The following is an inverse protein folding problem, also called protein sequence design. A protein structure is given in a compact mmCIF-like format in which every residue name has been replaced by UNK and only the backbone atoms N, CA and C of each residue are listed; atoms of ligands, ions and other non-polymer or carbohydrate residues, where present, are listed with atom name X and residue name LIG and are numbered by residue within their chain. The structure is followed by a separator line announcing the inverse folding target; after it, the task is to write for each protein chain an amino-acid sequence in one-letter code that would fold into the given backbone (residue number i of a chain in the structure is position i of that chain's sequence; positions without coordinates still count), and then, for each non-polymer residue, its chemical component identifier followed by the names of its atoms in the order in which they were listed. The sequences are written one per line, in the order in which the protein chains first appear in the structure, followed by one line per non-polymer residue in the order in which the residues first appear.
data_IF_023431856425
#
_entry.id   IF_023431856425
#
_cell.length_a   1.000
_cell.length_b   1.000
_cell.length_c   1.000
_cell.angle_alpha   90.00
_cell.angle_beta   90.00
_cell.angle_gamma   90.00
#
_symmetry.space_group_name_H-M   'P 1'
#
loop_
_entity.id
_entity.type
_entity.pdbx_description
1 polymer ?
#
# COMPACT_ATOMS: atom_id res chain seq x y z
N UNK A 1 -7.25 24.36 -7.14
CA UNK A 1 -7.97 23.27 -7.87
C UNK A 1 -6.77 22.10 -7.71
N UNK A 2 -5.42 22.20 -7.18
CA UNK A 2 -4.75 21.27 -7.00
C UNK A 2 -4.90 20.51 -5.73
N UNK A 3 -5.34 21.59 -4.64
CA UNK A 3 -5.28 20.99 -3.57
C UNK A 3 -6.31 19.82 -3.40
N UNK A 4 -7.53 19.78 -4.20
CA UNK A 4 -9.03 19.46 -4.39
C UNK A 4 -8.17 18.03 -5.29
N UNK A 5 -7.58 18.29 -6.22
CA UNK A 5 -7.48 16.50 -6.59
C UNK A 5 -6.10 16.27 -5.89
N UNK A 6 -5.71 16.67 -4.96
CA UNK A 6 -4.58 15.98 -4.23
C UNK A 6 -5.57 14.99 -2.94
N UNK A 7 -6.33 16.27 -2.38
CA UNK A 7 -7.47 15.18 -1.44
C UNK A 7 -8.39 14.36 -1.83
N UNK A 8 -8.75 14.29 -2.91
CA UNK A 8 -9.56 13.17 -4.01
C UNK A 8 -8.51 11.91 -4.30
N UNK A 9 -7.31 12.25 -4.73
CA UNK A 9 -5.91 11.44 -4.76
C UNK A 9 -5.98 10.60 -3.31
N UNK A 10 -6.01 11.60 -2.08
CA UNK A 10 -5.80 10.60 -0.82
C UNK A 10 -7.30 9.82 -0.63
N UNK A 11 -8.49 10.42 -0.56
CA UNK A 11 -9.41 9.60 -0.72
C UNK A 11 -9.66 8.21 -1.45
N UNK A 12 -9.41 8.51 -2.68
CA UNK A 12 -9.16 7.02 -3.30
C UNK A 12 -8.12 6.17 -2.67
N UNK A 13 -7.68 6.66 -2.38
CA UNK A 13 -6.02 5.68 -2.16
C UNK A 13 -6.41 5.21 -0.85
N UNK A 14 -7.13 5.75 -0.06
CA UNK A 14 -7.60 5.23 0.75
C UNK A 14 -8.75 4.43 1.30
N UNK A 15 -9.50 4.28 0.17
CA UNK A 15 -10.53 3.00 -0.46
C UNK A 15 -10.00 2.30 -0.92
N UNK A 16 -9.37 2.37 -1.83
CA UNK A 16 -8.26 1.34 -2.10
C UNK A 16 -7.54 0.58 -1.38
N UNK A 17 -6.74 1.17 -0.38
CA UNK A 17 -6.13 0.84 0.64
C UNK A 17 -6.97 -0.73 1.59
N UNK A 18 -8.05 -0.21 1.46
CA UNK A 18 -9.60 -0.73 2.51
C UNK A 18 -9.48 -1.90 1.96
N UNK A 19 -9.63 -1.42 0.50
CA UNK A 19 -10.18 -2.97 -0.35
C UNK A 19 -9.11 -4.12 -0.46
N UNK A 20 -7.75 -3.05 -0.64
CA UNK A 20 -6.69 -4.10 -0.57
C UNK A 20 -6.92 -5.06 0.92
N UNK A 21 -6.47 -4.51 1.93
CA UNK A 21 -7.44 -5.49 3.72
C UNK A 21 -8.28 -6.39 2.79
N UNK A 22 -9.04 -5.88 2.44
CA UNK A 22 -10.24 -6.90 2.32
C UNK A 22 -10.05 -8.16 1.38
N UNK A 23 -8.71 -7.78 0.55
CA UNK A 23 -8.20 -8.87 -0.37
C UNK A 23 -7.29 -9.56 0.47
N UNK A 24 -6.44 -9.03 1.17
CA UNK A 24 -5.84 -9.81 2.19
C UNK A 24 -6.24 -10.34 3.20
N UNK A 25 -7.34 -10.65 3.67
CA UNK A 25 -8.27 -11.04 4.88
C UNK A 25 -9.12 -12.10 4.37
N UNK A 26 -9.97 -11.83 3.23
CA UNK A 26 -10.47 -13.03 2.00
C UNK A 26 -9.75 -13.80 1.88
N UNK A 27 -8.09 -13.93 1.14
CA UNK A 27 -7.33 -14.80 0.69
C UNK A 27 -6.61 -15.32 1.34
N UNK A 28 -6.58 -14.37 3.01
CA UNK A 28 -5.90 -15.66 3.66
C UNK A 28 -7.38 -16.50 4.10
N UNK A 29 -7.87 -16.14 4.70
CA UNK A 29 -9.17 -17.22 5.09
C UNK A 29 -9.85 -18.05 4.39
N UNK A 30 -9.15 -17.68 2.90
CA UNK A 30 -9.53 -18.90 2.28
C UNK A 30 -8.29 -20.15 1.99
N UNK A 31 -7.49 -19.66 2.12
CA UNK A 31 -6.10 -20.35 2.08
C UNK A 31 -5.69 -21.17 3.61
N UNK A 32 -6.06 -20.71 5.17
CA UNK A 32 -6.14 -21.06 5.64
C UNK A 32 -6.79 -21.89 6.15
N UNK A 33 -8.50 -21.35 6.17
CA UNK A 33 -9.55 -22.65 6.36
C UNK A 33 -10.07 -23.25 5.58
N UNK A 34 -10.00 -22.67 4.33
CA UNK A 34 -10.73 -23.92 3.08
C UNK A 34 -9.03 -25.10 2.80
N UNK A 35 -8.14 -24.63 2.69
CA UNK A 35 -6.83 -25.36 2.20
C UNK A 35 -6.41 -25.91 3.37
N UNK A 36 -6.60 -25.49 4.52
CA UNK A 36 -5.91 -25.65 5.73
C UNK A 36 -4.25 -26.01 5.77
N UNK A 37 -3.81 -25.08 4.84
CA UNK A 37 -1.96 -24.85 4.36
C UNK A 37 -1.42 -24.24 5.65
N UNK A 38 -0.38 -24.16 5.91
CA UNK A 38 0.48 -23.29 7.13
C UNK A 38 0.50 -22.00 6.73
N UNK A 39 0.50 -21.28 7.66
CA UNK A 39 0.04 -20.13 8.28
C UNK A 39 1.03 -19.24 7.19
N UNK A 40 2.35 -19.58 7.04
CA UNK A 40 3.06 -18.63 6.91
C UNK A 40 2.90 -18.68 5.67
N UNK A 41 2.94 -19.62 4.69
CA UNK A 41 2.76 -19.40 3.12
C UNK A 41 1.21 -19.25 2.75
N UNK A 42 0.29 -18.97 3.77
CA UNK A 42 -1.15 -18.35 3.24
C UNK A 42 -1.45 -17.05 3.40
N UNK A 43 -0.21 -16.50 4.97
CA UNK A 43 0.16 -14.95 4.97
C UNK A 43 0.66 -13.72 3.74
N UNK A 44 1.85 -14.89 3.19
CA UNK A 44 2.94 -14.16 2.19
C UNK A 44 1.93 -14.34 0.94
N UNK A 45 1.61 -14.74 0.17
CA UNK A 45 0.75 -14.89 -0.34
C UNK A 45 -0.93 -13.91 -0.38
N UNK A 46 -1.26 -13.88 0.87
CA UNK A 46 -2.42 -13.30 0.91
C UNK A 46 -2.11 -11.45 0.97
N UNK A 47 -0.64 -10.86 1.93
CA UNK A 47 -0.23 -9.86 1.52
C UNK A 47 0.25 -9.55 0.65
N UNK A 48 0.73 -10.34 -0.63
CA UNK A 48 1.93 -10.05 -2.06
C UNK A 48 0.26 -9.78 -2.85
N UNK A 49 -1.08 -10.68 -2.76
CA UNK A 49 -2.28 -10.18 -3.50
C UNK A 49 -2.24 -9.06 -2.75
N UNK A 50 -2.96 -8.63 -2.09
CA UNK A 50 -3.51 -7.47 -1.44
C UNK A 50 -2.12 -6.29 -1.84
N UNK A 51 -1.28 -6.43 -2.00
CA UNK A 51 -0.74 -5.19 -2.38
C UNK A 51 -0.15 -5.39 -4.20
N UNK A 52 0.02 -6.39 -4.86
CA UNK A 52 -0.43 -6.20 -6.22
C UNK A 52 -2.02 -5.76 -6.45
N UNK A 53 -3.21 -5.81 -5.55
CA UNK A 53 -4.21 -5.21 -5.93
C UNK A 53 -4.44 -3.64 -5.78
N UNK A 54 -3.78 -3.35 -4.46
CA UNK A 54 -3.55 -1.97 -4.07
C UNK A 54 -2.74 -1.44 -5.02
N UNK A 55 -1.97 -2.05 -5.77
CA UNK A 55 -0.51 -1.03 -7.03
C UNK A 55 -1.89 -1.04 -7.62
N UNK A 56 -2.30 -2.25 -8.43
CA UNK A 56 -2.23 -2.40 -9.73
C UNK A 56 -3.79 -0.89 -9.65
N UNK A 57 -5.12 -1.26 -8.80
CA UNK A 57 -5.88 -0.39 -8.57
C UNK A 57 -5.32 1.10 -8.51
N UNK A 58 -5.19 1.81 -7.14
CA UNK A 58 -4.43 2.57 -7.46
C UNK A 58 -3.48 3.21 -8.79
N UNK A 59 -2.80 2.59 -9.85
CA UNK A 59 -2.17 3.17 -10.90
C UNK A 59 -3.13 3.16 -11.58
N UNK A 60 -3.87 2.37 -11.75
CA UNK A 60 -5.01 2.88 -12.97
C UNK A 60 -5.96 3.87 -12.32
N UNK A 61 -6.49 4.08 -11.18
CA UNK A 61 -7.36 5.07 -10.46
C UNK A 61 -7.30 6.16 -9.82
N UNK A 62 -6.43 5.76 -9.13
CA UNK A 62 -5.68 7.03 -7.91
C UNK A 62 -4.63 7.94 -8.86
N UNK A 63 -3.80 7.14 -9.16
CA UNK A 63 -2.50 8.25 -10.09
C UNK A 63 -2.43 8.37 -11.74
N UNK A 64 -3.50 7.40 -12.21
CA UNK A 64 -3.46 7.10 -13.74
C UNK A 64 -2.89 7.08 -14.68
N UNK A 65 -1.83 6.30 -14.25
CA UNK A 65 -0.35 6.34 -14.78
C UNK A 65 -0.11 5.37 -15.40
N UNK A 66 0.61 5.61 -16.85
CA UNK A 66 1.00 4.76 -17.73
C UNK A 66 2.86 3.84 -17.65
N UNK A 67 3.08 4.35 -16.49
CA UNK A 67 4.45 3.83 -16.01
C UNK A 67 5.03 2.37 -16.61
N UNK A 68 5.96 1.38 -16.33
CA UNK A 68 6.31 0.23 -16.57
C UNK A 68 6.03 -0.12 -15.28
N UNK A 69 5.06 -1.35 -15.16
CA UNK A 69 4.74 -2.07 -13.71
C UNK A 69 6.13 -2.38 -12.85
N UNK A 70 6.53 -3.51 -13.61
CA UNK A 70 8.00 -3.64 -12.74
C UNK A 70 9.03 -2.84 -11.77
N UNK A 71 9.00 -1.42 -12.75
CA UNK A 71 10.08 -0.48 -12.57
C UNK A 71 9.27 -0.29 -10.71
N UNK A 72 8.01 0.46 -11.30
CA UNK A 72 7.31 1.11 -10.27
C UNK A 72 7.18 -0.13 -8.62
N UNK A 73 6.89 -1.65 -9.40
CA UNK A 73 6.76 -2.63 -8.16
C UNK A 73 8.11 -2.52 -7.39
N UNK A 74 9.14 -2.50 -8.00
CA UNK A 74 10.80 -2.52 -7.77
C UNK A 74 10.73 -1.21 -6.58
N UNK A 75 10.26 -0.02 -6.75
CA UNK A 75 10.31 0.58 -5.61
C UNK A 75 9.30 0.86 -4.89
N UNK A 76 8.05 0.32 -4.89
CA UNK A 76 7.89 -0.06 -3.78
C UNK A 76 8.14 -1.74 -2.68
N UNK A 77 9.06 -2.16 -3.57
CA UNK A 77 9.67 -2.86 -2.61
C UNK A 77 10.69 -2.78 -1.69
N UNK A 78 11.45 -1.32 -2.59
CA UNK A 78 12.34 -0.81 -1.82
C UNK A 78 11.91 0.03 -0.59
N UNK A 79 10.79 0.39 -0.78
CA UNK A 79 10.22 1.46 -0.04
C UNK A 79 10.17 0.19 1.21
N UNK A 80 9.67 -1.00 1.26
CA UNK A 80 8.95 -2.01 2.50
C UNK A 80 10.57 -2.68 3.04
N UNK A 81 11.26 -2.62 2.21
CA UNK A 81 13.01 -3.14 2.76
C UNK A 81 13.66 -2.15 3.51
N UNK A 82 12.85 -0.95 3.54
CA UNK A 82 13.48 -0.04 4.29
C UNK A 82 12.59 0.36 5.42
N UNK A 83 11.37 0.28 5.18
CA UNK A 83 10.28 0.42 6.11
C UNK A 83 10.38 -0.19 7.22
N UNK A 84 10.83 -1.97 6.71
CA UNK A 84 10.17 -3.24 7.42
C UNK A 84 11.01 -3.21 8.50
N UNK A 85 12.86 -3.08 8.05
CA UNK A 85 13.56 -3.40 9.38
C UNK A 85 13.41 -1.96 10.33
N UNK A 86 13.14 -0.39 10.21
CA UNK A 86 12.76 0.48 10.74
C UNK A 86 11.57 0.26 11.41
N UNK A 87 10.51 0.01 11.25
CA UNK A 87 9.13 -0.15 12.00
C UNK A 87 9.56 -1.56 12.67
N UNK A 88 10.38 -2.53 12.65
CA UNK A 88 10.81 -3.82 13.52
C UNK A 88 11.38 -3.01 15.00
N UNK A 89 12.83 -3.15 14.40
CA UNK A 89 13.84 -2.31 15.50
C UNK A 89 13.24 -1.37 16.11
N UNK A 90 12.71 -0.06 15.52
CA UNK A 90 11.99 1.14 15.94
C UNK A 90 10.52 0.70 16.89
N UNK A 91 9.90 -0.26 16.60
CA UNK A 91 8.72 -0.43 17.40
C UNK A 91 8.91 -1.40 18.33
N UNK A 92 10.31 -2.25 18.41
CA UNK A 92 10.65 -3.22 19.41
C UNK A 92 11.10 -2.26 20.48
N UNK A 93 12.24 -1.43 20.26
CA UNK A 93 12.76 -0.19 21.04
C UNK A 93 11.72 0.29 21.88
N UNK A 94 10.65 0.88 21.63
CA UNK A 94 9.58 1.32 21.88
C UNK A 94 8.95 0.90 23.14
N UNK A 95 8.59 -0.62 22.59
CA UNK A 95 7.63 -1.63 23.81
C UNK A 95 8.32 -1.79 24.55
N UNK A 96 9.80 -2.48 24.37
CA UNK A 96 10.60 -3.14 25.36
C UNK A 96 11.52 -2.42 26.20
N UNK A 97 11.98 -1.73 25.35
CA UNK A 97 12.61 -0.17 26.27
C UNK A 97 11.98 1.22 26.76
N UNK A 98 11.00 1.42 25.79
CA UNK A 98 10.48 2.71 27.03
C UNK A 98 9.36 2.54 27.18
N UNK A 99 8.51 1.28 27.20
CA UNK A 99 7.45 0.70 27.85
C UNK A 99 6.16 1.29 27.06
N UNK A 100 6.57 1.81 26.21
CA UNK A 100 5.02 2.02 25.37
C UNK A 100 3.86 0.60 25.13
N UNK A 101 2.85 1.60 25.08
CA UNK A 101 1.76 0.42 24.86
C UNK A 101 2.00 -0.52 23.30
N UNK A 102 2.09 -1.34 23.45
CA UNK A 102 1.74 -2.10 21.80
C UNK A 102 0.87 -1.61 21.25
N UNK A 103 -0.25 -2.04 21.70
CA UNK A 103 -1.14 -1.59 20.52
C UNK A 103 -1.49 -0.34 19.86
N UNK A 104 -0.84 0.91 20.38
CA UNK A 104 -0.09 2.24 20.12
C UNK A 104 0.73 2.37 19.27
N UNK A 105 1.68 1.60 19.96
CA UNK A 105 2.82 1.38 18.56
C UNK A 105 3.08 0.80 17.27
N UNK A 106 1.47 -0.26 17.67
CA UNK A 106 1.27 -0.82 15.74
C UNK A 106 0.46 0.28 15.51
N UNK A 107 -0.66 0.61 16.02
CA UNK A 107 -1.41 1.33 15.22
C UNK A 107 -0.59 2.84 14.61
N UNK A 108 0.32 3.60 15.27
CA UNK A 108 1.09 4.43 14.98
C UNK A 108 1.81 3.80 13.31
N UNK A 109 2.36 2.64 13.54
CA UNK A 109 2.95 2.06 12.60
C UNK A 109 2.34 1.44 11.87
N UNK A 110 1.28 0.97 11.54
CA UNK A 110 0.27 1.39 10.59
C UNK A 110 -0.20 2.82 9.80
N UNK A 111 -0.35 3.41 10.98
CA UNK A 111 -0.27 5.12 9.85
C UNK A 111 0.62 5.62 9.36
N UNK A 112 1.46 5.11 9.69
CA UNK A 112 2.71 5.82 9.32
C UNK A 112 2.93 5.02 7.92
N UNK A 113 2.77 3.55 7.83
CA UNK A 113 2.96 2.92 6.94
C UNK A 113 2.16 3.64 5.74
N UNK A 114 0.71 3.77 6.00
CA UNK A 114 0.08 4.38 5.14
C UNK A 114 0.50 5.90 4.92
N UNK A 115 0.64 6.53 5.41
CA UNK A 115 0.61 7.75 5.14
C UNK A 115 2.79 7.65 4.29
N UNK A 116 3.14 7.24 5.00
CA UNK A 116 4.25 7.51 3.93
C UNK A 116 4.32 6.55 2.25
N UNK A 117 3.89 5.81 2.24
CA UNK A 117 3.31 4.95 1.04
C UNK A 117 2.37 5.64 0.45
N UNK A 118 1.32 6.36 0.63
CA UNK A 118 1.24 7.27 -0.19
C UNK A 118 2.06 8.12 -0.56
N UNK A 119 2.89 9.20 0.25
CA UNK A 119 3.28 10.30 -0.25
C UNK A 119 4.83 9.39 -1.22
N UNK A 120 4.98 8.55 -1.06
CA UNK A 120 6.15 7.66 -1.76
C UNK A 120 5.21 7.08 -3.30
N UNK A 121 4.58 6.54 -2.87
CA UNK A 121 4.07 6.02 -4.36
C UNK A 121 3.78 7.63 -5.21
N UNK A 122 2.68 8.80 -4.22
CA UNK A 122 2.75 9.99 -4.98
C UNK A 122 3.58 10.73 -5.73
N UNK A 123 4.91 10.94 -5.03
CA UNK A 123 6.28 11.61 -5.02
C UNK A 123 7.58 11.41 -6.04
N UNK A 124 7.49 9.75 -5.74
CA UNK A 124 8.74 8.98 -6.30
C UNK A 124 8.20 7.97 -7.51
N UNK A 125 6.91 6.95 -6.94
CA UNK A 125 6.44 6.18 -7.92
C UNK A 125 6.18 6.71 -9.14
N UNK A 126 4.99 7.52 -8.75
CA UNK A 126 4.23 7.93 -10.21
C UNK A 126 5.03 9.06 -10.43
N UNK A 127 5.14 9.89 -9.65
CA UNK A 127 5.89 11.43 -10.00
C UNK A 127 6.04 12.24 -11.35
N UNK A 128 6.52 11.22 -12.43
CA UNK A 128 6.56 11.84 -13.45
C UNK A 128 5.40 10.86 -14.60
N UNK A 129 4.28 10.39 -14.30
CA UNK A 129 3.35 10.14 -14.91
C UNK A 129 2.09 9.56 -14.63
N UNK A 130 1.61 11.13 -13.59
CA UNK A 130 0.47 11.48 -13.33
C UNK A 130 0.38 11.65 -14.12
N UNK A 131 -1.38 10.93 -14.21
CA UNK A 131 -2.17 11.41 -15.26
C UNK A 131 -1.91 11.37 -16.88
N UNK A 132 -1.55 10.32 -17.09
CA UNK A 132 -0.82 9.86 -18.69
C UNK A 132 -1.43 8.49 -19.20
N UNK A 133 -2.47 7.74 -18.28
CA UNK A 133 -3.09 7.10 -19.30
C UNK A 133 -4.37 7.67 -19.50
N UNK A 134 -5.06 6.83 -20.55
CA UNK A 134 -6.38 6.54 -20.92
C UNK A 134 -7.42 7.59 -20.27
N UNK A 135 -7.58 7.14 -19.45
CA UNK A 135 -8.64 7.74 -18.47
C UNK A 135 -8.06 9.14 -17.81
N UNK A 136 -7.58 9.91 -17.94
CA UNK A 136 -7.01 10.99 -18.02
C UNK A 136 -6.87 12.23 -18.84
N UNK A 137 -7.12 11.47 -20.11
CA UNK A 137 -7.30 12.12 -21.49
C UNK A 137 -8.40 12.66 -21.90
N UNK A 138 -8.92 13.84 -22.29
CA UNK A 138 -10.28 13.84 -22.29
C UNK A 138 -10.69 12.87 -23.86
N UNK A 139 -11.80 12.82 -23.38
CA UNK A 139 -12.31 11.71 -24.71
C UNK A 139 -12.92 12.41 -25.40
N UNK A 140 -12.42 12.27 -26.40
CA UNK A 140 -12.56 13.14 -28.09
C UNK A 140 -14.19 12.32 -28.50
N UNK A 141 -14.92 13.53 -28.85
CA UNK A 141 -15.95 13.22 -28.65
C UNK A 141 -16.36 13.49 -29.91
#
# INVERSE_FOLDING_TARGET
MEQRKEAIRAIKFTIISISAGLVQISSFTLLNELIKWPYWPCYLISITLSVLWNFTINRRYTFKSANNVPVAMAKVLAFYAVFTPITLFGGNHLVEVMHWNEYLVTALTMVLNFVLEFLFQRYYVFKKSLDTNDLAQPKGD
#
